data_IF_088380560586
#
_entry.id   IF_088380560586
#
_cell.length_a   1.000
_cell.length_b   1.000
_cell.length_c   1.000
_cell.angle_alpha   90.00
_cell.angle_beta   90.00
_cell.angle_gamma   90.00
#
_symmetry.space_group_name_H-M   'P 1'
#
loop_
_entity.id
_entity.type
_entity.pdbx_description
1 polymer ?
#
# COMPACT_ATOMS: atom_id res chain seq x y z
N UNK A 1 25.13 -0.77 -7.78
CA UNK A 1 25.05 -0.58 -6.62
C UNK A 1 24.26 0.89 -6.55
N UNK A 2 23.36 0.78 -5.04
CA UNK A 2 22.32 1.47 -5.05
C UNK A 2 23.30 3.09 -4.95
N UNK A 3 22.27 3.95 -5.57
CA UNK A 3 23.44 4.97 -5.81
C UNK A 3 22.64 6.01 -4.79
N UNK A 4 23.86 6.45 -3.76
CA UNK A 4 23.91 6.82 -2.32
C UNK A 4 23.07 8.62 -2.49
N UNK A 5 22.24 8.86 -1.99
CA UNK A 5 21.36 10.13 -2.37
C UNK A 5 21.28 10.97 -0.73
N UNK A 6 20.76 12.22 -0.97
CA UNK A 6 21.08 12.93 -0.41
C UNK A 6 20.51 12.95 1.41
N UNK A 7 19.60 11.96 1.43
CA UNK A 7 18.91 11.49 2.69
C UNK A 7 19.96 10.56 3.20
N UNK A 8 20.91 9.49 2.45
CA UNK A 8 21.78 8.89 2.87
C UNK A 8 22.96 9.45 3.82
N UNK A 9 23.18 10.61 3.00
CA UNK A 9 24.64 12.04 3.63
C UNK A 9 24.49 12.43 4.82
N UNK A 10 22.51 12.93 4.47
CA UNK A 10 22.15 12.82 6.39
C UNK A 10 22.02 12.05 7.58
N UNK A 11 21.48 10.94 7.10
CA UNK A 11 21.69 9.78 7.70
C UNK A 11 23.11 9.38 8.20
N UNK A 12 24.11 9.28 7.30
CA UNK A 12 25.84 9.27 7.82
C UNK A 12 25.93 10.66 8.97
N UNK A 13 25.99 11.25 8.87
CA UNK A 13 25.93 13.22 9.86
C UNK A 13 25.12 12.64 10.79
N UNK A 14 23.94 12.24 11.01
CA UNK A 14 23.28 11.99 12.39
C UNK A 14 23.88 10.83 12.76
N UNK A 15 24.26 9.38 12.09
CA UNK A 15 24.72 8.67 12.80
C UNK A 15 26.03 8.98 13.63
N UNK A 16 26.88 9.58 12.84
CA UNK A 16 28.19 10.08 13.64
C UNK A 16 28.04 10.94 15.30
N UNK A 17 26.92 11.81 14.96
CA UNK A 17 26.73 13.05 15.57
C UNK A 17 26.06 12.10 17.38
N UNK A 18 25.06 11.32 16.58
CA UNK A 18 24.41 10.30 17.70
C UNK A 18 25.22 9.36 18.32
N UNK A 19 26.08 8.90 17.36
CA UNK A 19 27.58 7.74 18.24
C UNK A 19 28.17 8.76 19.38
N UNK A 20 28.19 9.74 18.87
CA UNK A 20 29.20 10.66 19.75
C UNK A 20 28.61 10.98 21.08
N UNK A 21 26.91 11.36 20.64
CA UNK A 21 26.30 11.71 22.03
C UNK A 21 26.28 10.47 22.66
N UNK A 22 26.07 9.62 21.98
CA UNK A 22 25.36 8.46 22.66
C UNK A 22 26.91 7.59 23.57
N UNK A 23 28.01 7.88 23.17
CA UNK A 23 29.35 7.48 24.20
C UNK A 23 29.83 8.26 25.01
N UNK A 24 29.37 9.33 25.13
CA UNK A 24 29.44 10.71 26.38
C UNK A 24 28.16 9.74 27.28
N UNK A 25 27.08 9.76 26.99
CA UNK A 25 25.92 9.56 27.78
C UNK A 25 25.78 8.29 28.00
N UNK A 26 26.57 7.08 27.54
CA UNK A 26 26.57 5.49 28.08
C UNK A 26 25.24 4.72 27.71
N UNK A 27 25.46 3.98 27.64
CA UNK A 27 24.15 2.60 27.35
C UNK A 27 23.24 2.61 28.83
N UNK A 28 23.88 2.25 29.67
CA UNK A 28 22.67 2.44 30.87
C UNK A 28 22.01 3.47 30.93
N UNK A 29 22.25 5.21 30.83
CA UNK A 29 21.30 6.08 30.96
C UNK A 29 20.18 5.77 29.54
N UNK A 30 20.67 5.57 28.44
CA UNK A 30 19.72 5.33 27.24
C UNK A 30 18.91 3.99 27.43
N UNK A 31 19.36 3.05 28.01
CA UNK A 31 18.16 1.97 27.47
C UNK A 31 16.91 2.44 28.87
N UNK A 32 17.47 2.54 30.09
CA UNK A 32 16.46 3.42 30.99
C UNK A 32 15.72 5.00 30.72
N UNK A 33 16.01 5.49 29.58
CA UNK A 33 15.38 6.75 29.08
C UNK A 33 14.42 6.56 27.53
N UNK A 34 14.89 5.23 27.01
CA UNK A 34 14.36 4.32 25.96
C UNK A 34 13.25 3.68 26.62
N UNK A 35 13.45 3.05 27.46
CA UNK A 35 12.48 2.06 28.38
C UNK A 35 11.36 3.13 28.88
N UNK A 36 11.79 4.28 29.66
CA UNK A 36 10.81 4.96 30.04
C UNK A 36 9.99 5.84 29.01
N UNK A 37 10.33 6.20 27.55
CA UNK A 37 9.89 6.65 26.42
C UNK A 37 9.00 5.98 26.10
N UNK A 38 8.81 4.68 25.43
CA UNK A 38 8.59 3.64 25.31
C UNK A 38 7.31 3.39 26.17
N UNK A 39 7.37 2.99 27.92
CA UNK A 39 6.21 3.18 28.23
C UNK A 39 5.14 4.01 28.37
N UNK A 40 6.27 5.51 28.22
CA UNK A 40 5.20 6.76 28.55
C UNK A 40 4.07 6.46 26.79
N UNK A 41 4.47 6.55 26.00
CA UNK A 41 4.06 6.17 24.67
C UNK A 41 3.00 5.25 24.55
N UNK A 42 3.52 3.90 25.42
CA UNK A 42 2.35 2.51 25.83
C UNK A 42 0.62 3.11 26.38
N UNK A 43 1.44 4.18 27.88
CA UNK A 43 0.84 5.13 28.62
C UNK A 43 -0.21 5.86 27.75
N UNK A 44 0.19 6.60 27.22
CA UNK A 44 -0.15 7.89 26.29
C UNK A 44 -1.23 7.08 25.36
N UNK A 45 -1.21 6.33 24.49
CA UNK A 45 -1.70 5.52 23.88
C UNK A 45 -2.84 4.75 24.47
N UNK A 46 -3.18 4.45 25.49
CA UNK A 46 -3.92 4.37 26.49
C UNK A 46 -5.22 4.73 26.99
N UNK A 47 -3.93 6.28 27.32
CA UNK A 47 -5.29 6.94 27.92
C UNK A 47 -5.64 8.18 26.71
N UNK A 48 -4.88 8.84 25.79
CA UNK A 48 -4.79 9.61 24.68
C UNK A 48 -6.36 9.66 24.48
N UNK A 49 -7.14 8.55 24.29
CA UNK A 49 -8.83 8.21 23.74
C UNK A 49 -9.92 8.26 24.69
N UNK A 50 -9.48 8.12 25.63
CA UNK A 50 -9.96 8.74 27.38
C UNK A 50 -10.26 9.96 27.25
N UNK A 51 -9.16 10.69 27.01
CA UNK A 51 -9.16 12.25 27.25
C UNK A 51 -9.80 12.61 26.66
N UNK A 52 -9.39 12.52 25.58
CA UNK A 52 -9.47 13.12 23.81
C UNK A 52 -11.30 12.98 23.68
N UNK A 53 -12.02 11.76 24.02
CA UNK A 53 -13.27 11.86 23.65
C UNK A 53 -13.81 13.18 24.85
N UNK A 54 -12.83 13.84 25.62
CA UNK A 54 -13.81 14.12 26.22
C UNK A 54 -14.15 15.95 25.43
N UNK A 55 -13.43 16.32 23.97
CA UNK A 55 -13.19 17.21 22.97
C UNK A 55 -15.23 17.10 22.35
N UNK A 56 -15.86 18.15 22.11
CA UNK A 56 -16.79 18.13 21.21
C UNK A 56 -16.44 18.16 20.10
N UNK A 57 -14.85 18.46 19.05
CA UNK A 57 -14.59 18.70 18.37
C UNK A 57 -13.38 17.73 17.46
N UNK A 58 -13.70 16.71 16.17
CA UNK A 58 -12.77 15.81 15.75
C UNK A 58 -11.35 16.42 15.98
N UNK A 59 -11.16 17.93 15.01
CA UNK A 59 -9.81 18.39 15.27
C UNK A 59 -9.13 18.59 16.29
N UNK A 60 -9.92 19.22 17.57
CA UNK A 60 -9.72 19.27 19.16
C UNK A 60 -9.38 17.81 19.61
N UNK A 61 -10.59 16.64 19.26
CA UNK A 61 -9.85 15.79 20.04
C UNK A 61 -9.11 14.95 19.11
N UNK A 62 -8.48 15.25 18.06
CA UNK A 62 -6.98 14.62 17.43
C UNK A 62 -5.81 15.63 18.38
N UNK A 63 -5.46 16.70 18.43
CA UNK A 63 -5.05 17.88 19.34
C UNK A 63 -4.58 17.41 20.52
N UNK A 64 -5.69 16.75 21.44
CA UNK A 64 -5.50 16.31 22.76
C UNK A 64 -4.83 15.03 22.52
N UNK A 65 -5.40 13.95 21.85
CA UNK A 65 -4.32 12.82 21.85
C UNK A 65 -3.45 12.69 21.68
N UNK A 66 -2.97 13.41 20.68
CA UNK A 66 -1.24 14.13 20.31
C UNK A 66 -1.00 14.72 21.60
N UNK A 67 -1.21 15.61 21.88
CA UNK A 67 -0.58 15.93 23.44
C UNK A 67 -0.40 15.41 24.58
N UNK A 68 -1.72 14.40 24.81
CA UNK A 68 -1.45 13.65 25.74
C UNK A 68 -0.27 12.18 25.32
N UNK A 69 0.02 12.15 24.63
CA UNK A 69 0.60 11.27 23.82
C UNK A 69 2.08 11.34 24.07
N UNK A 70 2.42 12.71 23.68
CA UNK A 70 3.55 13.72 23.95
C UNK A 70 4.23 14.36 24.98
N UNK A 71 3.07 13.94 26.13
CA UNK A 71 2.97 14.47 27.18
C UNK A 71 3.46 13.35 28.04
N UNK A 72 3.10 12.11 27.95
CA UNK A 72 3.35 11.01 28.92
C UNK A 72 4.47 10.24 28.28
N UNK A 73 4.84 10.13 26.73
CA UNK A 73 6.11 10.22 26.51
C UNK A 73 7.53 11.15 26.94
N UNK A 74 7.13 11.92 27.26
CA UNK A 74 7.99 12.83 27.69
C UNK A 74 8.41 12.48 29.23
N UNK A 75 7.20 12.27 30.04
CA UNK A 75 6.91 11.78 31.41
C UNK A 75 7.81 10.75 31.58
N UNK A 76 7.50 9.70 30.34
CA UNK A 76 8.22 8.47 30.61
C UNK A 76 9.52 8.75 30.63
N UNK A 77 10.42 9.22 29.72
CA UNK A 77 11.78 9.65 29.29
C UNK A 77 12.36 10.19 30.54
N UNK A 78 11.87 11.50 30.79
CA UNK A 78 12.47 12.01 31.71
C UNK A 78 12.26 10.88 33.95
N UNK A 79 11.41 10.06 33.97
CA UNK A 79 12.00 8.70 34.68
C UNK A 79 12.48 8.07 34.33
N UNK A 80 12.53 7.37 33.47
CA UNK A 80 13.76 6.33 32.74
C UNK A 80 14.79 7.55 32.88
N UNK A 81 15.12 8.36 32.68
CA UNK A 81 16.78 9.14 32.49
C UNK A 81 16.86 9.56 34.40
N UNK A 82 15.97 9.65 35.19
CA UNK A 82 16.14 9.69 37.04
C UNK A 82 16.54 8.57 37.35
N UNK A 83 15.89 7.18 36.88
CA UNK A 83 16.28 6.16 37.01
C UNK A 83 17.85 5.11 36.80
N UNK A 84 17.99 5.59 35.29
CA UNK A 84 19.27 5.49 34.78
C UNK A 84 20.08 6.12 35.30
N UNK A 85 19.94 7.35 35.67
CA UNK A 85 21.40 7.96 36.75
C UNK A 85 21.63 7.20 37.94
N UNK A 86 20.58 7.23 38.58
CA UNK A 86 20.45 6.09 39.91
C UNK A 86 21.46 4.72 39.66
N UNK A 87 21.31 3.62 39.00
CA UNK A 87 21.21 2.81 38.52
C UNK A 87 23.09 2.68 37.63
N UNK A 88 23.07 4.13 36.91
CA UNK A 88 24.66 3.98 36.64
C UNK A 88 25.64 4.75 37.44
N UNK A 89 25.37 5.18 38.81
CA UNK A 89 25.95 5.78 39.42
C UNK A 89 26.58 4.55 40.50
N UNK A 90 25.75 3.41 41.11
CA UNK A 90 25.82 2.07 41.47
C UNK A 90 26.69 1.32 40.71
N UNK A 91 26.62 1.17 39.10
CA UNK A 91 27.13 0.10 38.45
C UNK A 91 28.77 1.10 38.20
N UNK A 92 29.28 2.00 38.29
CA UNK A 92 30.45 2.91 37.29
C UNK A 92 31.25 2.61 38.83
N UNK A 93 31.30 2.07 40.11
CA UNK A 93 32.46 1.45 40.98
C UNK A 93 33.26 0.22 40.27
N UNK A 94 33.01 -0.16 38.89
CA UNK A 94 34.21 -0.64 38.46
C UNK A 94 34.48 -0.04 36.73
N UNK A 95 36.16 -0.48 36.81
CA UNK A 95 36.19 0.70 35.49
C UNK A 95 36.04 0.41 34.21
N UNK A 96 36.02 -1.07 34.22
CA UNK A 96 35.54 -1.96 32.84
C UNK A 96 34.25 -1.38 32.29
N UNK A 97 33.28 -1.37 33.30
CA UNK A 97 31.86 -1.00 33.12
C UNK A 97 31.87 0.48 32.59
N UNK A 98 32.54 1.18 33.13
CA UNK A 98 32.53 2.44 32.67
C UNK A 98 32.94 2.50 31.04
N UNK A 99 33.62 2.17 30.26
CA UNK A 99 34.53 1.69 28.83
C UNK A 99 33.13 1.27 28.55
N UNK A 100 32.69 0.14 28.58
CA UNK A 100 31.73 -0.72 27.91
C UNK A 100 30.62 -0.20 28.35
N UNK A 101 30.15 0.74 28.63
CA UNK A 101 29.14 1.16 29.27
C UNK A 101 28.84 2.47 27.93
N UNK A 102 30.21 2.90 27.93
CA UNK A 102 30.16 4.54 26.76
C UNK A 102 30.39 3.79 25.54
N UNK A 103 30.74 2.91 25.08
CA UNK A 103 30.80 1.78 24.03
C UNK A 103 29.22 1.28 23.59
N UNK A 104 29.16 0.53 24.44
CA UNK A 104 27.19 -0.07 24.13
C UNK A 104 26.52 1.59 24.52
N UNK A 105 27.26 2.87 25.01
CA UNK A 105 25.71 4.04 24.41
C UNK A 105 26.51 4.23 22.67
N UNK A 106 27.32 4.05 22.21
CA UNK A 106 26.83 4.53 21.02
C UNK A 106 26.02 3.43 20.20
N UNK A 107 26.70 1.80 20.39
CA UNK A 107 25.64 1.29 19.68
C UNK A 107 24.55 1.60 19.38
N UNK A 108 23.63 1.65 20.71
CA UNK A 108 22.33 1.84 21.26
C UNK A 108 21.83 2.94 20.62
N UNK A 109 22.38 4.21 20.90
CA UNK A 109 22.22 5.38 19.68
C UNK A 109 22.27 5.40 18.28
N UNK A 110 23.09 4.36 17.65
CA UNK A 110 23.09 4.98 16.82
C UNK A 110 22.18 3.41 16.07
N UNK A 111 21.24 2.29 16.41
CA UNK A 111 20.71 1.69 16.40
C UNK A 111 19.49 2.34 16.70
N UNK A 112 18.55 2.95 17.84
CA UNK A 112 18.07 4.15 18.14
C UNK A 112 17.04 4.66 16.78
N UNK A 113 18.74 5.37 16.54
CA UNK A 113 18.51 6.38 15.25
C UNK A 113 17.78 5.77 14.29
N UNK A 114 18.40 4.64 13.51
CA UNK A 114 17.87 3.76 12.34
C UNK A 114 16.93 3.16 12.66
N UNK A 115 16.46 2.95 13.56
CA UNK A 115 14.92 2.12 13.91
C UNK A 115 13.74 3.58 13.41
N UNK A 116 14.27 4.45 14.06
CA UNK A 116 13.57 6.08 14.14
C UNK A 116 13.43 6.34 12.84
N UNK A 117 14.50 6.49 12.05
CA UNK A 117 14.54 6.64 10.60
C UNK A 117 13.76 5.53 9.80
N UNK A 118 13.88 4.73 9.90
CA UNK A 118 13.07 3.55 9.36
C UNK A 118 11.55 3.93 9.60
N UNK A 119 10.98 3.80 10.83
CA UNK A 119 10.12 4.10 11.03
C UNK A 119 9.53 5.37 10.56
N UNK A 120 9.83 6.62 10.79
CA UNK A 120 9.65 8.02 9.97
C UNK A 120 9.71 7.33 8.26
N UNK A 121 10.55 6.71 7.93
CA UNK A 121 10.43 6.93 6.55
C UNK A 121 9.50 6.10 6.12
N UNK A 122 8.77 5.00 6.67
CA UNK A 122 7.90 4.32 6.18
C UNK A 122 6.46 4.67 6.48
N UNK A 123 6.37 5.74 7.31
CA UNK A 123 5.29 6.76 7.79
C UNK A 123 5.08 7.62 6.22
N UNK A 124 6.16 8.56 6.25
CA UNK A 124 6.60 9.69 5.31
C UNK A 124 6.45 9.57 3.76
N UNK A 125 7.26 8.21 3.02
CA UNK A 125 7.39 7.62 1.88
C UNK A 125 6.13 7.92 1.15
N UNK A 126 4.38 8.08 1.55
CA UNK A 126 3.44 8.12 1.25
C UNK A 126 2.68 9.41 1.45
N UNK A 127 3.71 10.81 2.03
CA UNK A 127 3.02 11.96 2.42
C UNK A 127 2.83 12.56 1.15
N UNK A 128 2.44 14.09 1.37
CA UNK A 128 2.30 15.03 0.12
C UNK A 128 3.21 15.30 -0.22
N UNK A 129 4.43 15.33 -0.05
CA UNK A 129 5.35 15.77 -0.23
C UNK A 129 7.06 14.97 -1.48
N UNK A 130 6.64 14.91 -3.08
CA UNK A 130 6.42 14.30 -3.62
C UNK A 130 8.03 14.25 -3.99
N UNK A 131 9.11 15.59 -3.46
CA UNK A 131 10.30 15.34 -3.61
C UNK A 131 10.57 14.26 -2.61
N UNK A 132 10.53 14.62 -0.94
CA UNK A 132 11.37 14.36 -0.03
C UNK A 132 10.92 12.24 -0.50
N UNK A 133 9.68 11.91 -0.73
CA UNK A 133 9.40 10.39 -0.92
C UNK A 133 10.37 9.91 -2.14
N UNK A 134 10.94 10.26 -2.99
CA UNK A 134 11.78 9.92 -3.81
C UNK A 134 13.34 9.57 -2.80
N UNK A 135 13.64 10.81 -2.52
CA UNK A 135 14.92 10.78 -1.46
C UNK A 135 14.55 9.43 -0.51
N UNK A 136 13.64 9.10 0.39
CA UNK A 136 12.76 7.90 0.86
C UNK A 136 13.39 6.66 -0.21
N UNK A 137 12.64 6.84 -1.22
CA UNK A 137 12.85 5.56 -1.89
C UNK A 137 13.79 5.20 -2.62
N UNK A 138 14.65 6.14 -2.72
CA UNK A 138 16.17 6.62 -3.92
C UNK A 138 17.14 6.06 -2.47
N UNK A 139 17.11 6.15 -1.01
CA UNK A 139 18.06 5.79 0.08
C UNK A 139 18.66 4.43 0.16
N UNK A 140 19.97 4.23 0.09
CA UNK A 140 20.64 2.74 -0.14
C UNK A 140 20.23 2.36 1.42
N UNK A 141 20.74 3.00 2.59
CA UNK A 141 20.56 3.17 3.71
C UNK A 141 19.27 2.57 4.47
N UNK A 142 18.14 3.53 3.86
CA UNK A 142 16.66 3.16 4.35
C UNK A 142 15.94 2.45 3.68
N UNK A 143 16.04 1.43 2.33
CA UNK A 143 16.22 0.07 1.86
C UNK A 143 17.02 -1.17 2.61
N UNK A 144 18.26 -0.98 2.92
CA UNK A 144 18.97 -1.72 3.88
C UNK A 144 18.14 -2.31 5.31
N UNK A 145 17.83 -1.27 5.98
CA UNK A 145 17.05 -1.16 6.62
C UNK A 145 15.63 -2.03 7.00
N UNK A 146 14.69 -1.87 5.38
CA UNK A 146 13.76 -2.05 5.22
C UNK A 146 13.71 -3.77 5.11
N UNK A 147 14.13 -3.59 4.52
CA UNK A 147 15.11 -5.38 4.20
C UNK A 147 15.48 -6.23 5.24
N UNK A 148 16.46 -5.47 6.13
CA UNK A 148 16.50 -6.33 7.48
C UNK A 148 15.71 -6.11 8.66
N UNK A 149 14.77 -5.58 8.43
CA UNK A 149 13.65 -5.45 9.48
C UNK A 149 12.79 -6.22 9.23
N UNK A 150 11.93 -6.30 10.40
CA UNK A 150 10.62 -7.49 10.04
C UNK A 150 9.55 -6.01 9.79
N UNK A 151 8.76 -6.60 8.55
CA UNK A 151 7.77 -5.82 8.10
C UNK A 151 7.23 -4.91 9.27
N UNK A 152 6.29 -4.05 8.91
CA UNK A 152 5.18 -3.19 10.15
C UNK A 152 4.52 -4.05 10.13
N UNK A 153 3.92 -3.67 11.52
CA UNK A 153 2.80 -4.36 12.01
C UNK A 153 1.47 -3.65 11.32
N UNK A 154 -0.06 -4.51 10.98
CA UNK A 154 -1.11 -4.12 10.61
C UNK A 154 -1.86 -2.63 10.97
N UNK A 155 -1.76 -2.64 12.45
CA UNK A 155 -2.52 -0.80 13.26
C UNK A 155 -1.34 0.13 12.64
N UNK A 156 -0.26 0.02 11.51
CA UNK A 156 0.15 0.90 11.08
C UNK A 156 -0.52 1.36 9.75
N UNK A 157 -0.44 -0.11 8.79
CA UNK A 157 -1.71 0.01 7.68
C UNK A 157 -2.84 0.98 7.77
N UNK A 158 -3.42 1.14 9.56
CA UNK A 158 -4.72 1.48 9.69
C UNK A 158 -4.70 2.68 9.43
N UNK A 159 -3.55 3.49 10.21
CA UNK A 159 -2.99 5.22 10.61
C UNK A 159 -3.09 5.59 8.66
N UNK A 160 -2.40 4.42 8.17
CA UNK A 160 -1.61 5.05 6.68
C UNK A 160 -2.75 4.94 5.60
N UNK A 161 -3.81 4.16 5.55
CA UNK A 161 -5.46 4.14 4.82
C UNK A 161 -6.33 5.46 5.24
N UNK A 162 -6.31 5.46 7.08
CA UNK A 162 -6.78 6.80 7.05
C UNK A 162 -6.68 8.20 6.40
N UNK A 163 -5.04 8.41 6.74
CA UNK A 163 -4.75 9.60 5.66
C UNK A 163 -4.12 9.44 4.65
N UNK A 164 -4.94 8.56 3.32
CA UNK A 164 -4.67 8.19 2.03
C UNK A 164 -5.97 7.86 1.38
N UNK A 165 -6.58 9.26 1.50
CA UNK A 165 -8.14 10.00 0.98
C UNK A 165 -8.41 9.62 -0.47
N UNK A 166 -7.39 8.09 -0.94
CA UNK A 166 -7.93 7.82 -2.37
C UNK A 166 -8.13 6.78 -2.66
N UNK A 167 -8.80 5.80 -1.43
CA UNK A 167 -9.70 4.54 -2.06
C UNK A 167 -9.05 3.39 -2.58
N UNK A 168 -7.36 3.54 -3.15
CA UNK A 168 -7.10 2.08 -3.54
C UNK A 168 -6.13 1.18 -2.74
N UNK A 169 -6.24 0.21 -2.25
CA UNK A 169 -5.22 -0.80 -1.91
C UNK A 169 -4.33 -0.47 -1.90
N UNK A 170 -3.13 -0.92 -0.68
CA UNK A 170 -2.00 -0.89 -0.88
C UNK A 170 -1.25 -2.10 -1.26
N UNK A 171 -0.67 -1.35 -2.49
CA UNK A 171 0.35 -2.57 -3.43
C UNK A 171 1.43 -2.80 -2.49
N UNK A 172 2.43 -2.31 -1.55
CA UNK A 172 3.52 -2.62 -1.01
C UNK A 172 3.27 -3.05 0.75
N UNK A 173 4.22 -3.91 1.06
CA UNK A 173 3.49 -3.82 2.45
C UNK A 173 4.74 -2.75 3.08
N UNK A 174 5.82 -3.07 2.84
CA UNK A 174 6.63 -1.35 3.19
C UNK A 174 7.41 -0.75 1.85
N UNK A 175 7.95 -0.43 2.09
CA UNK A 175 8.80 0.68 1.24
C UNK A 175 8.62 0.22 -0.55
N UNK A 176 7.84 0.98 -1.14
CA UNK A 176 7.72 0.78 -2.87
C UNK A 176 9.49 0.17 -3.45
N UNK A 177 9.38 -0.51 -4.37
CA UNK A 177 10.59 -0.16 -5.25
C UNK A 177 11.26 1.02 -6.04
N UNK A 178 11.83 1.59 -6.08
CA UNK A 178 12.15 2.80 -6.21
C UNK A 178 11.22 2.30 -8.04
N UNK A 179 10.86 3.55 -8.24
CA UNK A 179 10.56 3.39 -9.58
C UNK A 179 11.01 3.60 -10.66
N UNK A 180 11.19 2.41 -11.55
CA UNK A 180 11.64 2.24 -12.87
C UNK A 180 11.04 3.53 -14.02
N UNK A 181 12.30 3.83 -14.40
CA UNK A 181 12.40 4.61 -15.29
C UNK A 181 11.28 4.91 -16.46
N UNK A 182 10.81 5.93 -16.65
CA UNK A 182 9.48 5.92 -18.15
C UNK A 182 9.89 4.92 -18.85
N UNK A 183 8.78 4.70 -20.08
CA UNK A 183 9.33 4.20 -21.18
C UNK A 183 8.32 4.79 -22.29
N UNK A 184 8.52 4.56 -23.17
CA UNK A 184 7.89 5.14 -24.74
C UNK A 184 6.65 4.81 -24.92
N UNK A 185 5.66 5.55 -24.97
CA UNK A 185 3.87 5.51 -24.91
C UNK A 185 3.87 4.66 -26.07
N UNK A 186 2.74 3.72 -26.32
CA UNK A 186 2.52 3.27 -27.45
C UNK A 186 1.70 4.55 -28.81
N UNK A 187 1.77 4.23 -29.63
CA UNK A 187 1.21 4.96 -30.76
C UNK A 187 -0.48 5.20 -30.24
N UNK A 188 -1.03 6.24 -30.78
CA UNK A 188 -2.64 6.47 -30.14
C UNK A 188 -3.10 5.74 -31.27
N UNK A 189 -2.84 5.13 -32.54
CA UNK A 189 -3.20 4.04 -33.35
C UNK A 189 -3.16 2.92 -32.58
N UNK A 190 -2.45 2.43 -31.73
CA UNK A 190 -2.03 1.36 -30.80
C UNK A 190 -3.05 1.23 -30.02
N UNK A 191 -2.98 2.46 -29.25
CA UNK A 191 -4.30 2.60 -28.04
C UNK A 191 -5.62 2.40 -28.46
N UNK A 192 -5.72 3.06 -29.36
CA UNK A 192 -7.11 3.25 -30.11
C UNK A 192 -7.95 1.52 -30.17
N UNK A 193 -6.91 0.80 -30.80
CA UNK A 193 -7.15 -0.26 -31.53
C UNK A 193 -7.60 -1.40 -29.97
N UNK A 194 -6.18 -1.11 -29.38
CA UNK A 194 -6.57 -1.87 -28.37
C UNK A 194 -8.12 -1.29 -27.07
N UNK A 195 -8.04 -0.36 -27.11
CA UNK A 195 -9.67 0.35 -26.88
C UNK A 195 -10.52 -0.63 -27.37
N UNK A 196 -10.76 -0.12 -29.03
CA UNK A 196 -12.06 -0.53 -30.15
C UNK A 196 -11.92 -2.33 -29.68
N UNK A 197 -10.97 -3.14 -29.37
CA UNK A 197 -10.80 -4.36 -29.03
C UNK A 197 -11.78 -4.67 -27.69
N UNK A 198 -11.45 -3.89 -26.51
CA UNK A 198 -11.44 -4.16 -25.15
C UNK A 198 -12.83 -3.72 -24.67
N UNK A 199 -13.38 -2.41 -25.43
CA UNK A 199 -14.62 -1.47 -25.04
C UNK A 199 -16.37 -2.26 -24.81
N UNK A 200 -16.25 -2.89 -25.95
CA UNK A 200 -17.51 -4.06 -25.83
C UNK A 200 -17.76 -4.82 -25.07
N UNK A 201 -16.60 -5.25 -24.28
CA UNK A 201 -16.41 -6.21 -23.02
C UNK A 201 -16.05 -5.86 -21.70
N UNK A 202 -15.82 -4.57 -21.81
CA UNK A 202 -15.35 -3.58 -20.64
C UNK A 202 -17.50 -2.95 -19.33
N UNK A 203 -16.88 -3.31 -18.76
CA UNK A 203 -18.70 -3.07 -18.45
C UNK A 203 -17.92 -2.15 -16.15
N UNK A 204 -19.37 -1.45 -16.44
CA UNK A 204 -19.22 -0.92 -14.87
C UNK A 204 -19.30 -1.64 -13.61
N UNK A 205 -19.06 -1.71 -12.75
CA UNK A 205 -19.29 -2.52 -11.69
C UNK A 205 -19.86 -1.81 -10.47
N UNK A 206 -21.62 -1.75 -10.00
CA UNK A 206 -21.83 -1.07 -9.42
C UNK A 206 -22.57 -2.00 -7.64
N UNK A 207 -22.34 -1.73 -6.69
CA UNK A 207 -22.87 -2.50 -5.54
C UNK A 207 -23.33 -1.19 -4.73
N UNK A 208 -23.86 -1.55 -3.39
CA UNK A 208 -23.95 -0.58 -2.24
C UNK A 208 -23.71 -1.69 -1.06
N UNK A 209 -22.43 -0.94 -0.21
CA UNK A 209 -22.26 -1.89 1.03
C UNK A 209 -21.73 -0.81 1.65
N UNK A 210 -21.93 -1.03 3.30
CA UNK A 210 -20.78 -0.22 4.27
C UNK A 210 -21.33 1.40 3.99
N UNK A 211 -22.58 1.66 3.44
CA UNK A 211 -23.08 2.85 3.97
C UNK A 211 -23.12 3.70 2.76
N UNK A 212 -21.98 3.06 1.97
CA UNK A 212 -21.73 3.55 -0.01
C UNK A 212 -22.23 3.04 -1.03
N UNK A 213 -22.29 3.96 -2.01
CA UNK A 213 -22.12 3.36 -3.41
C UNK A 213 -20.60 2.89 -4.01
N UNK A 214 -20.32 1.69 -3.93
CA UNK A 214 -19.32 1.17 -4.65
C UNK A 214 -18.89 0.79 -6.25
N UNK A 215 -18.32 1.53 -7.01
CA UNK A 215 -18.13 1.78 -8.39
C UNK A 215 -16.78 1.28 -8.46
N UNK A 216 -16.76 0.29 -10.05
CA UNK A 216 -15.15 0.23 -10.23
C UNK A 216 -15.87 -0.77 -11.64
N UNK A 217 -14.44 -1.05 -12.13
CA UNK A 217 -14.57 -1.70 -13.38
C UNK A 217 -14.53 -2.82 -13.56
N UNK A 218 -15.14 -3.82 -14.82
CA UNK A 218 -14.19 -4.70 -14.82
C UNK A 218 -14.82 -5.31 -16.47
N UNK A 219 -14.49 -6.65 -17.25
CA UNK A 219 -14.63 -7.09 -18.27
C UNK A 219 -14.85 -8.86 -18.46
N UNK A 220 -15.64 -8.73 -19.76
CA UNK A 220 -15.97 -10.36 -19.65
C UNK A 220 -14.93 -11.04 -20.28
N UNK A 221 -14.41 -12.36 -19.73
CA UNK A 221 -13.70 -13.05 -19.63
C UNK A 221 -14.45 -14.60 -19.92
N UNK A 222 -15.48 -14.57 -20.24
CA UNK A 222 -16.29 -16.22 -20.49
C UNK A 222 -17.66 -15.55 -20.25
N UNK A 223 -18.30 -15.93 -21.61
CA UNK A 223 -19.84 -16.12 -21.83
C UNK A 223 -20.59 -14.90 -20.73
N UNK A 224 -20.45 -15.90 -19.94
CA UNK A 224 -21.13 -15.11 -18.27
C UNK A 224 -20.60 -15.10 -17.24
N UNK A 225 -19.19 -14.68 -17.33
CA UNK A 225 -18.41 -14.12 -16.44
C UNK A 225 -17.37 -12.83 -16.11
N UNK A 226 -17.53 -12.43 -15.66
CA UNK A 226 -16.66 -10.79 -15.29
C UNK A 226 -15.39 -10.63 -14.48
N UNK A 227 -14.75 -10.28 -14.75
CA UNK A 227 -13.39 -10.54 -13.55
C UNK A 227 -13.98 -8.81 -13.42
N UNK A 228 -13.24 -8.79 -12.39
CA UNK A 228 -12.68 -7.39 -11.54
C UNK A 228 -11.97 -7.27 -10.37
N UNK A 229 -11.76 -6.49 -9.51
CA UNK A 229 -11.03 -6.71 -8.14
C UNK A 229 -12.18 -7.26 -6.75
N UNK A 230 -11.61 -7.66 -5.92
CA UNK A 230 -12.03 -8.22 -4.94
C UNK A 230 -12.51 -6.95 -4.36
N UNK A 231 -11.67 -5.91 -3.84
CA UNK A 231 -12.30 -4.74 -3.10
C UNK A 231 -14.00 -4.04 -3.37
N UNK A 232 -14.05 -4.11 -4.80
CA UNK A 232 -15.07 -3.43 -5.53
C UNK A 232 -16.08 -4.10 -5.19
N UNK A 233 -16.20 -5.55 -4.75
CA UNK A 233 -17.27 -6.18 -4.52
C UNK A 233 -17.09 -6.44 -3.22
N UNK A 234 -16.22 -5.94 -2.26
CA UNK A 234 -16.36 -6.52 -0.78
C UNK A 234 -16.90 -5.95 -0.28
N UNK A 235 -18.02 -7.00 0.51
CA UNK A 235 -19.23 -6.42 1.65
C UNK A 235 -20.26 -6.22 0.48
N UNK A 236 -20.38 -6.13 -0.70
CA UNK A 236 -21.51 -6.09 -1.57
C UNK A 236 -22.39 -7.67 -1.37
N UNK A 237 -23.22 -7.60 -1.26
CA UNK A 237 -24.27 -8.73 -0.96
C UNK A 237 -25.02 -9.08 -3.28
N UNK A 238 -25.41 -7.89 -3.75
CA UNK A 238 -25.83 -7.60 -5.01
C UNK A 238 -25.46 -7.18 -6.49
N UNK A 239 -24.11 -7.10 -6.19
CA UNK A 239 -23.55 -6.37 -7.41
C UNK A 239 -24.49 -6.49 -8.68
N UNK A 240 -24.15 -5.16 -9.06
CA UNK A 240 -24.80 -4.47 -10.76
C UNK A 240 -23.45 -4.99 -11.59
N UNK A 241 -23.63 -5.40 -12.79
CA UNK A 241 -23.21 -4.96 -13.94
C UNK A 241 -23.73 -4.31 -15.11
N UNK A 242 -22.84 -3.36 -15.33
CA UNK A 242 -23.83 -1.97 -16.17
C UNK A 242 -22.94 -2.07 -17.06
N UNK A 243 -23.25 -1.87 -18.73
CA UNK A 243 -23.24 -2.03 -20.28
C UNK A 243 -23.00 -0.51 -20.56
N UNK A 244 -22.20 -0.68 -21.45
CA UNK A 244 -22.13 1.10 -22.00
C UNK A 244 -23.15 1.86 -22.29
N UNK A 245 -24.37 0.54 -22.76
CA UNK A 245 -25.98 1.35 -23.20
C UNK A 245 -26.82 2.07 -21.63
N UNK A 246 -26.31 1.93 -20.60
CA UNK A 246 -26.57 1.54 -19.12
C UNK A 246 -27.46 0.81 -18.90
N UNK A 247 -27.53 -0.39 -19.42
CA UNK A 247 -28.18 -1.47 -19.22
C UNK A 247 -27.40 -2.43 -18.01
N UNK A 248 -28.23 -2.35 -17.01
CA UNK A 248 -28.15 -2.98 -16.05
C UNK A 248 -28.18 -4.45 -15.47
N UNK A 249 -27.40 -5.15 -15.47
CA UNK A 249 -27.61 -6.82 -15.32
C UNK A 249 -27.46 -7.14 -13.73
N UNK A 250 -28.32 -7.67 -13.12
CA UNK A 250 -27.99 -8.32 -12.00
C UNK A 250 -26.62 -9.68 -11.71
N UNK A 251 -25.84 -9.36 -10.86
CA UNK A 251 -24.61 -10.30 -11.15
C UNK A 251 -24.29 -10.95 -9.31
N UNK A 252 -23.85 -11.97 -9.57
CA UNK A 252 -23.65 -12.94 -8.40
C UNK A 252 -22.28 -12.92 -8.26
N UNK A 253 -21.80 -12.94 -7.19
CA UNK A 253 -20.24 -13.30 -6.79
C UNK A 253 -20.15 -14.63 -6.65
N UNK A 254 -19.24 -15.38 -7.75
CA UNK A 254 -18.97 -17.28 -7.82
C UNK A 254 -17.74 -17.12 -7.76
N UNK A 255 -16.94 -16.02 -7.47
CA UNK A 255 -15.24 -16.19 -6.58
C UNK A 255 -14.98 -14.87 -6.13
N UNK A 256 -14.10 -14.64 -4.67
CA UNK A 256 -14.19 -14.14 -4.54
C UNK A 256 -12.45 -14.23 -3.44
N UNK A 257 -11.43 -13.75 -3.94
CA UNK A 257 -10.28 -14.40 -3.33
C UNK A 257 -9.00 -12.65 -2.94
N UNK A 258 -9.89 -12.65 -1.57
CA UNK A 258 -8.98 -11.32 -0.99
C UNK A 258 -7.44 -11.20 -0.96
N UNK A 259 -6.82 -12.22 -1.32
CA UNK A 259 -5.21 -12.28 -1.35
C UNK A 259 -4.63 -11.96 -2.75
N UNK A 260 -5.03 -12.39 -3.58
CA UNK A 260 -4.45 -11.72 -4.97
C UNK A 260 -5.76 -10.40 -5.65
N UNK A 261 -6.75 -9.98 -4.58
CA UNK A 261 -7.86 -8.75 -4.98
C UNK A 261 -8.59 -9.33 -6.17
N UNK A 262 -9.17 -10.28 -6.65
CA UNK A 262 -9.97 -10.28 -7.42
C UNK A 262 -11.11 -11.23 -7.32
N UNK A 263 -12.03 -10.93 -8.03
CA UNK A 263 -13.39 -11.50 -8.04
C UNK A 263 -14.13 -11.73 -9.32
N UNK A 264 -14.73 -13.03 -9.31
CA UNK A 264 -15.29 -13.13 -10.88
C UNK A 264 -16.80 -13.03 -10.31
N UNK A 265 -17.70 -12.33 -11.03
CA UNK A 265 -19.02 -12.36 -11.53
C UNK A 265 -19.75 -13.22 -12.34
N UNK A 266 -20.44 -14.01 -12.03
CA UNK A 266 -21.62 -14.83 -12.97
C UNK A 266 -22.68 -13.74 -13.34
N UNK A 267 -22.84 -13.61 -14.61
CA UNK A 267 -24.62 -12.94 -15.19
C UNK A 267 -24.58 -13.80 -15.87
N UNK A 268 -26.05 -14.12 -15.87
CA UNK A 268 -27.05 -15.11 -16.43
C UNK A 268 -27.19 -14.58 -17.81
N UNK A 269 -27.18 -12.91 -18.25
CA UNK A 269 -27.75 -12.75 -19.52
C UNK A 269 -26.48 -12.40 -20.13
N UNK A 270 -25.56 -13.02 -20.26
CA UNK A 270 -24.58 -12.69 -21.07
C UNK A 270 -23.95 -11.05 -21.54
N UNK A 271 -23.31 -10.26 -20.58
CA UNK A 271 -22.72 -9.03 -20.78
C UNK A 271 -21.90 -8.75 -21.33
N UNK A 272 -21.42 -9.34 -22.69
CA UNK A 272 -21.01 -8.63 -23.78
C UNK A 272 -19.77 -9.94 -24.65
N UNK A 273 -19.11 -9.31 -25.77
CA UNK A 273 -18.29 -10.64 -25.90
C UNK A 273 -17.03 -10.60 -25.07
N UNK A 274 -16.77 -11.94 -25.21
CA UNK A 274 -15.03 -12.56 -24.26
C UNK A 274 -14.03 -11.62 -24.46
N UNK A 275 -13.21 -11.18 -23.72
CA UNK A 275 -11.55 -11.02 -23.98
C UNK A 275 -10.61 -11.99 -23.46
N UNK A 276 -9.54 -12.14 -24.47
CA UNK A 276 -8.65 -13.50 -24.27
C UNK A 276 -7.71 -12.67 -23.04
N UNK A 277 -7.57 -13.72 -21.92
CA UNK A 277 -6.65 -13.41 -20.95
C UNK A 277 -4.97 -14.37 -21.50
N UNK A 278 -4.05 -13.16 -21.83
CA UNK A 278 -2.95 -13.92 -21.70
C UNK A 278 -1.97 -14.51 -21.09
N UNK A 279 -1.44 -15.70 -21.37
CA UNK A 279 -1.26 -17.05 -20.58
C UNK A 279 0.60 -16.58 -20.24
N UNK A 280 1.11 -15.34 -20.84
CA UNK A 280 2.24 -15.36 -21.04
C UNK A 280 2.86 -13.50 -20.02
N UNK A 281 3.75 -13.38 -19.07
CA UNK A 281 3.74 -12.30 -18.95
C UNK A 281 4.53 -11.42 -19.90
N UNK A 282 4.30 -10.22 -19.85
CA UNK A 282 5.28 -8.89 -20.95
C UNK A 282 5.65 -8.50 -20.63
N UNK A 283 7.12 -8.29 -21.58
CA UNK A 283 8.31 -7.18 -21.30
C UNK A 283 8.13 -5.79 -21.11
N UNK A 284 9.05 -5.47 -20.54
CA UNK A 284 9.10 -3.62 -19.89
C UNK A 284 8.96 -3.25 -21.88
N UNK A 285 8.11 -2.32 -21.56
CA UNK A 285 8.20 -1.42 -22.88
C UNK A 285 6.70 -2.21 -23.90
N UNK A 286 6.25 -3.27 -23.67
CA UNK A 286 5.13 -3.53 -24.31
C UNK A 286 3.56 -2.77 -23.54
N UNK A 287 3.00 -2.26 -24.47
CA UNK A 287 2.29 -1.07 -25.24
C UNK A 287 0.65 -1.40 -25.22
N UNK A 288 0.06 -0.60 -24.62
CA UNK A 288 -1.71 -1.11 -24.83
C UNK A 288 -2.47 -0.19 -24.31
N UNK A 289 -3.56 -0.31 -23.90
CA UNK A 289 -4.31 0.17 -22.99
C UNK A 289 -5.01 0.29 -21.63
N UNK A 290 -5.29 1.06 -20.83
CA UNK A 290 -6.00 0.67 -19.98
C UNK A 290 -7.53 0.79 -19.96
N UNK A 291 -8.83 0.24 -19.69
CA UNK A 291 -9.74 0.24 -20.07
C UNK A 291 -10.97 0.61 -18.57
N UNK A 292 -11.75 1.91 -18.25
CA UNK A 292 -12.30 1.99 -16.68
C UNK A 292 -13.09 2.72 -16.89
N UNK A 293 -13.83 3.24 -15.89
CA UNK A 293 -14.88 4.08 -15.21
C UNK A 293 -14.57 4.78 -14.03
N UNK A 294 -13.35 5.84 -14.71
CA UNK A 294 -12.94 6.60 -13.94
C UNK A 294 -14.27 7.33 -13.17
N UNK A 295 -14.48 7.50 -11.57
CA UNK A 295 -15.27 8.50 -10.64
C UNK A 295 -16.59 7.91 -10.75
N UNK A 296 -17.02 6.37 -11.64
CA UNK A 296 -18.26 5.94 -11.63
C UNK A 296 -18.85 6.67 -12.72
N UNK A 297 -18.15 7.12 -13.85
CA UNK A 297 -18.55 8.47 -15.15
C UNK A 297 -18.59 6.88 -16.41
N UNK A 298 -18.28 7.62 -17.23
CA UNK A 298 -18.42 6.78 -18.88
C UNK A 298 -17.06 6.21 -18.86
N UNK A 299 -17.19 5.08 -19.88
CA UNK A 299 -16.26 4.25 -20.65
C UNK A 299 -14.49 5.08 -20.82
N UNK A 300 -13.25 5.07 -20.31
CA UNK A 300 -12.52 5.80 -21.04
C UNK A 300 -11.72 4.84 -21.56
N UNK A 301 -10.68 5.05 -22.19
CA UNK A 301 -9.16 4.54 -22.41
C UNK A 301 -7.98 5.01 -22.51
N UNK A 302 -7.45 5.21 -21.36
CA UNK A 302 -6.03 5.60 -21.30
C UNK A 302 -4.59 4.78 -22.02
N UNK A 303 -3.91 5.53 -22.35
CA UNK A 303 -2.72 4.74 -23.05
C UNK A 303 -1.77 4.18 -22.03
N UNK A 304 -1.43 3.03 -22.26
CA UNK A 304 -0.48 2.23 -20.71
C UNK A 304 0.67 1.51 -21.50
N UNK A 305 1.58 1.32 -21.04
CA UNK A 305 2.61 0.96 -21.03
C UNK A 305 3.29 -0.47 -19.86
N UNK A 306 3.70 -1.38 -20.22
CA UNK A 306 4.50 -1.63 -18.97
C UNK A 306 6.11 -1.30 -18.90
N UNK A 307 6.17 -0.64 -17.13
CA UNK A 307 7.45 -0.23 -16.89
C UNK A 307 8.68 -1.55 -16.55
N UNK A 308 7.92 -2.53 -15.84
CA UNK A 308 8.11 -3.84 -15.36
C UNK A 308 7.72 -4.61 -15.10
N UNK A 309 7.66 -5.69 -15.08
CA UNK A 309 6.93 -6.62 -13.72
C UNK A 309 7.70 -6.85 -12.77
N UNK A 310 6.86 -6.99 -11.54
CA UNK A 310 7.07 -7.13 -10.04
C UNK A 310 6.49 -8.58 -9.67
N UNK A 311 7.42 -9.18 -8.57
CA UNK A 311 6.72 -9.66 -7.57
C UNK A 311 6.60 -9.06 -6.43
N UNK A 312 5.08 -8.18 -6.53
CA UNK A 312 4.79 -7.46 -5.29
C UNK A 312 3.99 -8.44 -3.39
N UNK A 313 5.70 -7.84 -2.97
CA UNK A 313 4.81 -8.12 -1.66
C UNK A 313 4.13 -7.34 -0.81
N UNK A 314 2.59 -7.39 -0.75
CA UNK A 314 1.85 -6.59 -0.38
C UNK A 314 1.01 -7.08 0.70
N UNK A 315 0.10 -6.42 1.27
CA UNK A 315 -0.97 -7.38 2.19
C UNK A 315 -2.54 -7.51 1.53
N UNK A 316 -3.08 -8.25 1.76
CA UNK A 316 -4.45 -8.65 1.01
C UNK A 316 -5.27 -7.42 1.47
N UNK A 317 -6.66 -7.84 0.88
CA UNK A 317 -7.71 -6.34 0.47
C UNK A 317 -7.92 -6.14 2.47
N UNK A 318 -8.00 -7.00 3.09
CA UNK A 318 -8.00 -6.35 4.85
C UNK A 318 -6.82 -6.11 5.03
N UNK A 319 -5.95 -5.92 4.84
CA UNK A 319 -4.53 -5.99 5.31
C UNK A 319 -4.17 -6.27 6.86
N UNK A 320 -4.76 -8.09 6.87
CA UNK A 320 -4.32 -8.37 7.67
C UNK A 320 -3.27 -9.94 6.92
N UNK A 321 -2.92 -10.44 6.19
CA UNK A 321 -2.37 -11.40 6.45
C UNK A 321 -1.37 -10.74 4.95
N UNK A 322 -0.20 -10.89 4.73
CA UNK A 322 1.08 -10.59 3.31
C UNK A 322 1.04 -11.76 2.12
N UNK A 323 0.73 -11.19 1.29
CA UNK A 323 0.43 -11.89 -0.24
C UNK A 323 1.55 -11.60 -1.03
N UNK A 324 2.00 -12.19 -2.23
CA UNK A 324 3.05 -11.96 -3.05
C UNK A 324 2.26 -12.27 -4.16
N UNK A 325 1.95 -11.05 -5.00
CA UNK A 325 1.33 -11.00 -6.41
C UNK A 325 2.32 -10.63 -7.81
N UNK A 326 2.08 -11.05 -9.10
CA UNK A 326 2.86 -10.61 -10.26
C UNK A 326 1.57 -9.89 -10.48
N UNK A 327 2.94 -8.36 -10.48
CA UNK A 327 2.14 -6.88 -11.00
C UNK A 327 2.74 -6.47 -11.48
N UNK A 328 2.03 -5.79 -12.91
CA UNK A 328 2.50 -4.74 -13.79
C UNK A 328 2.70 -3.38 -13.05
N UNK A 329 4.10 -3.10 -12.67
CA UNK A 329 3.97 -1.16 -12.46
C UNK A 329 4.00 -0.53 -14.22
N UNK A 330 2.85 -0.07 -14.38
CA UNK A 330 2.41 0.79 -16.09
C UNK A 330 2.92 1.96 -15.85
N UNK A 331 3.26 2.12 -16.75
CA UNK A 331 2.99 3.93 -17.06
C UNK A 331 1.58 4.36 -17.73
N UNK A 332 0.65 4.62 -17.06
CA UNK A 332 -0.69 4.82 -17.20
C UNK A 332 -0.85 5.89 -16.12
N UNK A 333 -1.90 6.71 -16.38
CA UNK A 333 -2.67 7.21 -15.46
C UNK A 333 -3.97 6.50 -14.86
N UNK A 334 -4.11 5.93 -13.58
CA UNK A 334 -5.22 5.40 -12.88
C UNK A 334 -5.89 5.84 -12.15
N UNK A 335 -7.15 5.76 -12.10
CA UNK A 335 -8.14 6.94 -11.29
C UNK A 335 -9.64 5.85 -10.91
N UNK A 336 -9.48 6.83 -9.29
CA UNK A 336 -10.71 5.65 -8.31
C UNK A 336 -11.72 5.47 -9.70
N UNK A 337 -11.99 4.05 -10.02
CA UNK A 337 -12.99 3.52 -10.85
C UNK A 337 -12.36 2.84 -12.07
N UNK A 338 -11.02 2.72 -12.54
CA UNK A 338 -10.74 2.05 -13.27
C UNK A 338 -10.13 0.42 -12.61
N UNK A 339 -9.82 0.63 -11.49
CA UNK A 339 -10.36 -0.80 -10.19
C UNK A 339 -11.04 -2.00 -11.19
N UNK A 340 -10.38 -3.13 -11.69
CA UNK A 340 -10.82 -4.32 -11.89
C UNK A 340 -11.06 -3.73 -13.45
N UNK A 341 -10.35 -3.04 -14.49
CA UNK A 341 -10.46 -2.91 -15.44
C UNK A 341 -9.20 -3.71 -16.09
N UNK A 342 -9.61 -3.68 -17.58
CA UNK A 342 -8.08 -4.41 -18.19
C UNK A 342 -7.61 -4.10 -18.99
N UNK A 343 -6.01 -4.11 -18.43
CA UNK A 343 -4.82 -3.83 -19.57
C UNK A 343 -5.20 -4.43 -20.89
N UNK A 344 -4.73 -3.83 -21.90
CA UNK A 344 -4.95 -4.31 -22.98
C UNK A 344 -4.36 -4.29 -23.76
N UNK A 345 -3.72 -5.09 -25.03
CA UNK A 345 -2.64 -5.17 -25.69
C UNK A 345 -3.10 -4.94 -27.12
N UNK A 346 -3.20 -4.19 -28.16
CA UNK A 346 -3.61 -4.01 -29.53
C UNK A 346 -4.20 -5.13 -30.10
N UNK A 347 -3.88 -6.23 -30.00
CA UNK A 347 -4.32 -7.67 -30.49
C UNK A 347 -5.71 -8.09 -29.39
N UNK A 348 -6.26 -7.84 -28.78
CA UNK A 348 -6.95 -7.60 -28.03
C UNK A 348 -7.13 -8.63 -26.76
N UNK A 349 -5.06 -9.08 -26.70
CA UNK A 349 -5.86 -9.53 -25.15
C UNK A 349 -5.32 -8.98 -23.99
N UNK A 350 -5.50 -9.33 -22.86
CA UNK A 350 -5.55 -8.62 -21.61
C UNK A 350 -4.80 -9.44 -20.70
N UNK A 351 -3.41 -8.50 -20.94
CA UNK A 351 -1.91 -8.40 -20.31
C UNK A 351 -2.32 -8.62 -18.30
N UNK A 352 -3.22 -7.37 -18.12
CA UNK A 352 -3.19 -7.43 -16.38
C UNK A 352 -4.59 -6.70 -16.60
N UNK A 353 -4.95 -7.13 -15.17
CA UNK A 353 -6.14 -6.60 -14.32
C UNK A 353 -5.76 -5.06 -13.47
N UNK A 354 -5.89 -3.77 -13.83
CA UNK A 354 -5.80 -2.92 -12.84
C UNK A 354 -6.33 -2.97 -11.75
N UNK A 355 -5.23 -2.66 -10.86
CA UNK A 355 -6.23 -2.50 -9.40
C UNK A 355 -5.57 -1.41 -8.39
N UNK A 356 -4.54 -0.99 -8.99
CA UNK A 356 -4.30 0.04 -7.53
C UNK A 356 -3.52 1.23 -8.53
N UNK A 357 -3.15 2.89 -7.95
CA UNK A 357 -2.48 3.88 -8.60
C UNK A 357 -1.17 4.24 -7.74
N UNK A 358 -0.16 4.59 -8.05
CA UNK A 358 0.88 4.94 -7.22
C UNK A 358 0.50 6.15 -6.17
N UNK A 359 0.62 6.06 -5.26
CA UNK A 359 0.30 7.50 -4.13
C UNK A 359 1.19 8.58 -4.67
N UNK A 360 2.07 8.92 -5.42
CA UNK A 360 2.84 9.82 -5.76
C UNK A 360 3.57 10.17 -6.66
N UNK A 361 3.39 8.84 -7.89
CA UNK A 361 3.52 9.06 -9.31
C UNK A 361 2.58 8.86 -9.95
N UNK A 362 1.93 10.56 -10.18
CA UNK A 362 0.72 9.89 -10.95
C UNK A 362 0.19 9.59 -12.18
N UNK A 363 1.65 9.35 -12.80
CA UNK A 363 1.83 8.95 -14.17
C UNK A 363 1.94 6.93 -13.99
N UNK A 364 1.78 6.85 -12.45
CA UNK A 364 1.77 4.86 -12.66
C UNK A 364 0.61 4.31 -12.00
N UNK A 365 0.68 3.42 -12.54
CA UNK A 365 -0.30 2.69 -12.43
C UNK A 365 0.57 0.97 -11.84
N UNK A 366 -0.80 0.28 -11.77
CA UNK A 366 -0.63 -1.08 -11.17
C UNK A 366 -1.60 -2.04 -11.40
N UNK A 367 -1.26 -3.35 -12.18
CA UNK A 367 -2.01 -4.08 -12.78
C UNK A 367 -1.40 -5.62 -12.56
N UNK A 368 -2.35 -6.33 -11.98
CA UNK A 368 -2.42 -7.81 -11.73
C UNK A 368 -2.08 -8.82 -12.91
N UNK A 369 -0.96 -9.20 -12.96
CA UNK A 369 -0.39 -9.92 -14.38
C UNK A 369 -2.03 -10.86 -14.51
N UNK A 370 -2.34 -11.26 -15.37
CA UNK A 370 -3.48 -12.22 -16.19
C UNK A 370 -2.84 -13.45 -16.38
N UNK A 371 -1.48 -13.53 -16.10
CA UNK A 371 -0.60 -15.00 -15.34
C UNK A 371 -1.68 -15.07 -14.30
N UNK A 372 -1.41 -14.51 -12.68
CA UNK A 372 -2.03 -14.79 -12.09
C UNK A 372 -3.72 -14.46 -11.28
N UNK A 373 -4.12 -14.15 -12.51
CA UNK A 373 -5.70 -13.84 -13.09
C UNK A 373 -6.35 -15.34 -13.83
N UNK A 374 -5.50 -15.64 -14.05
CA UNK A 374 -5.76 -17.24 -15.08
C UNK A 374 -6.56 -18.18 -14.48
N UNK A 375 -5.69 -18.59 -13.04
CA UNK A 375 -6.32 -19.89 -11.95
C UNK A 375 -7.67 -19.35 -11.61
N UNK A 376 -8.01 -18.03 -11.11
CA UNK A 376 -9.50 -17.40 -10.40
C UNK A 376 -10.07 -17.75 -11.53
N UNK A 377 -10.03 -17.27 -12.62
CA UNK A 377 -10.81 -17.68 -13.92
C UNK A 377 -11.00 -19.10 -13.98
N UNK A 378 -10.44 -19.74 -13.94
CA UNK A 378 -10.52 -21.25 -13.79
C UNK A 378 -11.44 -21.90 -13.03
N UNK A 379 -10.84 -21.62 -11.36
CA UNK A 379 -11.89 -22.01 -10.14
C UNK A 379 -12.77 -21.44 -10.67
N UNK A 380 -13.50 -20.39 -11.07
CA UNK A 380 -14.72 -19.98 -11.07
C UNK A 380 -15.32 -20.42 -12.37
N UNK A 381 -14.83 -21.13 -13.72
CA UNK A 381 -15.75 -21.52 -14.53
C UNK A 381 -16.91 -22.20 -14.26
N UNK A 382 -18.07 -22.24 -14.77
CA UNK A 382 -19.45 -22.98 -14.42
C UNK A 382 -19.75 -23.06 -13.00
N UNK A 383 -19.30 -22.04 -12.09
CA UNK A 383 -19.73 -21.73 -10.57
C UNK A 383 -21.11 -20.41 -11.05
N UNK A 384 -21.94 -20.52 -10.06
CA UNK A 384 -23.24 -19.61 -10.50
C UNK A 384 -23.83 -19.53 -9.04
N UNK A 385 -23.58 -20.36 -7.88
CA UNK A 385 -23.39 -20.28 -6.54
C UNK A 385 -22.86 -18.83 -6.16
N UNK A 386 -23.54 -17.85 -5.07
CA UNK A 386 -22.92 -16.77 -4.42
C UNK A 386 -21.83 -17.14 -3.60
N UNK A 387 -20.68 -16.64 -3.75
CA UNK A 387 -19.92 -16.21 -2.03
C UNK A 387 -19.61 -15.68 -1.33
N UNK A 388 -19.39 -15.36 -0.34
CA UNK A 388 -19.08 -14.28 1.10
C UNK A 388 -18.38 -13.34 0.13
N UNK A 389 -18.60 -12.18 0.03
CA UNK A 389 -17.98 -11.08 -0.50
C UNK A 389 -17.10 -9.99 1.22
N UNK A 390 -16.92 -11.18 2.06
CA UNK A 390 -16.43 -10.85 3.12
C UNK A 390 -17.19 -9.43 4.06
N UNK A 391 -16.42 -8.60 4.76
CA UNK A 391 -16.79 -7.72 5.19
C UNK A 391 -16.21 -6.57 4.42
N UNK A 392 -16.62 -5.12 5.11
CA UNK A 392 -15.95 -3.77 4.60
C UNK A 392 -15.08 -3.84 4.46
N UNK A 393 -13.72 -3.31 3.36
CA UNK A 393 -12.44 -2.84 3.16
C UNK A 393 -12.64 -1.61 4.23
N UNK A 394 -11.76 -1.59 5.50
CA UNK A 394 -12.08 -0.42 6.08
C UNK A 394 -10.58 -0.19 6.23
#
# INVERSE_FOLDING_TARGET
>A
MPNVNGLDLVIVVLVALVAFTGFRRGALLQLFSYGGLILGVLAGALLAPAVASLARSDAVQAGIAIAVLLGMAGIGDALGWVAGTWVRARAHGLPVVGTADKAGGSVISVVGLLLVTWFLALNLVNGPFTQFNREIRGSAIVRSLDAALPQPPSLLAEVRRFLNQHGFPDVFAGLPPAPAGPVHMPSEAQARQAFQAAAPSSVRIVGSACGEVLSGSGFVVSGDNVVTNAHVVAGVEAPQVQQQDGTSLPATTVLFDPRTDLAVLHVEAGPGPTLPLLATEVNRGTGGATLGYPGGGDLTGERAAVRRPIDAVGRDIYGKREVERAVYELQAKVEPGDSGGPFVLPDGSVAGVVFAASTTDPSVGYAIASTDVIPDVNRAAGRTRPVSTGGCVR
#
